data_IF_312169740223
#
_entry.id   IF_312169740223
#
_cell.length_a   1.000
_cell.length_b   1.000
_cell.length_c   1.000
_cell.angle_alpha   90.00
_cell.angle_beta   90.00
_cell.angle_gamma   90.00
#
_symmetry.space_group_name_H-M   'P 1'
#
loop_
_entity.id
_entity.type
_entity.pdbx_description
1 polymer ?
#
# COMPACT_ATOMS: atom_id res chain seq x y z
N UNK A 1 0.16 -24.91 -9.32
CA UNK A 1 -1.52 -24.96 -8.90
C UNK A 1 -1.61 -23.30 -9.10
N UNK A 2 -2.85 -23.21 -9.78
CA UNK A 2 -2.83 -21.69 -9.47
C UNK A 2 -4.87 -21.66 -9.77
N UNK A 3 -5.09 -20.01 -9.59
CA UNK A 3 -6.69 -19.71 -9.66
C UNK A 3 -7.29 -20.21 -11.14
N UNK A 4 -8.36 -20.51 -10.98
CA UNK A 4 -9.36 -20.42 -12.55
C UNK A 4 -10.37 -19.45 -12.58
N UNK A 5 -9.60 -18.33 -13.80
CA UNK A 5 -9.94 -16.71 -14.40
C UNK A 5 -8.59 -16.69 -14.82
N UNK A 6 -9.66 -15.95 -16.04
CA UNK A 6 -8.43 -14.84 -17.31
C UNK A 6 -8.45 -14.25 -16.26
N UNK A 7 -7.22 -13.44 -16.53
CA UNK A 7 -6.43 -11.93 -16.35
C UNK A 7 -7.12 -10.90 -15.73
N UNK A 8 -7.01 -10.44 -14.11
CA UNK A 8 -7.64 -9.32 -14.18
C UNK A 8 -8.83 -10.05 -13.70
N UNK A 9 -9.43 -11.20 -13.94
CA UNK A 9 -10.92 -10.91 -13.68
C UNK A 9 -10.89 -12.48 -12.22
N UNK A 10 -12.25 -12.16 -11.79
CA UNK A 10 -13.09 -13.04 -10.13
C UNK A 10 -12.37 -14.75 -10.85
N UNK A 11 -12.28 -15.15 -9.80
CA UNK A 11 -12.21 -16.72 -10.05
C UNK A 11 -13.58 -17.20 -10.25
N UNK A 12 -13.45 -17.99 -11.48
CA UNK A 12 -14.94 -18.59 -11.70
C UNK A 12 -15.34 -19.88 -10.73
N UNK A 13 -16.73 -19.27 -11.03
CA UNK A 13 -17.66 -20.15 -9.81
C UNK A 13 -18.36 -20.88 -10.11
N UNK A 14 -19.18 -20.43 -11.59
CA UNK A 14 -19.85 -21.37 -12.43
C UNK A 14 -19.76 -22.39 -13.37
N UNK A 15 -20.41 -23.53 -13.30
CA UNK A 15 -19.45 -25.04 -14.39
C UNK A 15 -19.67 -24.20 -16.18
N UNK A 16 -20.90 -23.06 -16.59
CA UNK A 16 -21.20 -23.14 -17.73
C UNK A 16 -19.60 -21.80 -18.00
N UNK A 17 -20.04 -20.88 -16.88
CA UNK A 17 -18.88 -19.83 -17.22
C UNK A 17 -17.49 -20.16 -17.23
N UNK A 18 -17.30 -21.26 -16.21
CA UNK A 18 -15.97 -22.31 -16.67
C UNK A 18 -15.72 -22.74 -18.01
N UNK A 19 -16.16 -23.06 -18.49
CA UNK A 19 -16.56 -24.12 -19.57
C UNK A 19 -16.00 -22.95 -20.91
N UNK A 20 -16.91 -22.13 -21.18
CA UNK A 20 -17.02 -21.37 -22.15
C UNK A 20 -15.85 -19.69 -21.54
N UNK A 21 -14.83 -19.68 -20.62
CA UNK A 21 -14.02 -18.63 -20.60
C UNK A 21 -12.57 -19.09 -20.25
N UNK A 22 -12.69 -20.46 -19.88
CA UNK A 22 -11.48 -21.36 -19.53
C UNK A 22 -11.04 -22.18 -20.80
N UNK A 23 -11.62 -22.25 -21.65
CA UNK A 23 -11.63 -23.43 -23.01
C UNK A 23 -10.35 -23.21 -23.34
N UNK A 24 -9.50 -21.97 -23.47
CA UNK A 24 -8.58 -22.04 -24.32
C UNK A 24 -7.18 -21.85 -23.17
N UNK A 25 -7.94 -22.16 -21.91
CA UNK A 25 -6.53 -22.49 -20.57
C UNK A 25 -6.47 -23.53 -20.25
N UNK A 26 -7.32 -24.86 -20.22
CA UNK A 26 -7.28 -25.91 -19.50
C UNK A 26 -8.02 -26.80 -20.70
N UNK A 27 -7.52 -27.87 -20.57
CA UNK A 27 -7.55 -28.70 -21.37
C UNK A 27 -8.75 -30.13 -20.96
N UNK A 28 -8.72 -29.86 -20.06
CA UNK A 28 -9.97 -31.08 -18.89
C UNK A 28 -10.70 -30.27 -17.96
N UNK A 29 -11.36 -30.61 -17.57
CA UNK A 29 -12.61 -29.78 -16.49
C UNK A 29 -12.91 -30.60 -15.80
N UNK A 30 -12.97 -30.64 -14.32
CA UNK A 30 -13.76 -31.37 -13.32
C UNK A 30 -14.68 -30.67 -12.80
N UNK A 31 -15.78 -30.42 -13.33
CA UNK A 31 -17.25 -30.08 -12.65
C UNK A 31 -17.92 -31.05 -11.87
N UNK A 32 -19.00 -30.12 -10.82
CA UNK A 32 -19.61 -31.00 -9.88
C UNK A 32 -20.70 -30.21 -9.99
N UNK A 33 -22.16 -30.95 -9.31
CA UNK A 33 -23.17 -30.28 -9.23
C UNK A 33 -23.98 -29.48 -8.34
N UNK A 34 -23.12 -28.92 -7.18
CA UNK A 34 -22.80 -28.39 -5.96
C UNK A 34 -22.47 -27.03 -6.31
N UNK A 35 -23.70 -26.10 -6.01
CA UNK A 35 -23.22 -24.58 -5.82
C UNK A 35 -22.23 -23.80 -5.43
N UNK A 36 -21.22 -23.66 -6.02
CA UNK A 36 -19.90 -22.30 -4.98
C UNK A 36 -20.68 -20.95 -4.53
N UNK A 37 -21.28 -20.78 -3.23
CA UNK A 37 -22.06 -19.97 -3.08
C UNK A 37 -21.10 -18.86 -2.92
N UNK A 38 -20.24 -18.80 -2.24
CA UNK A 38 -19.20 -17.95 -1.85
C UNK A 38 -17.64 -17.99 -2.39
N UNK A 39 -17.43 -17.06 -3.48
CA UNK A 39 -16.02 -17.06 -3.99
C UNK A 39 -15.17 -16.85 -2.88
N UNK A 40 -13.99 -17.34 -2.95
CA UNK A 40 -13.01 -17.28 -2.50
C UNK A 40 -11.82 -17.98 -2.77
N UNK A 41 -10.96 -16.34 -2.76
CA UNK A 41 -8.96 -16.44 -3.65
C UNK A 41 -8.52 -17.55 -1.93
N UNK A 42 -7.36 -18.07 -2.47
CA UNK A 42 -6.37 -18.65 -2.02
C UNK A 42 -5.74 -17.24 -1.22
N UNK A 43 -5.90 -17.58 -0.06
CA UNK A 43 -4.82 -16.76 0.73
C UNK A 43 -3.25 -16.86 0.46
N UNK A 44 -2.51 -15.52 1.05
CA UNK A 44 -0.64 -15.82 0.73
C UNK A 44 -0.45 -15.30 1.40
N UNK A 45 0.84 -15.59 1.98
CA UNK A 45 1.65 -15.56 2.98
C UNK A 45 3.09 -15.93 2.68
N UNK A 46 4.20 -14.87 3.35
CA UNK A 46 5.12 -14.63 3.23
C UNK A 46 6.18 -14.56 4.94
N UNK A 47 6.91 -15.69 4.68
CA UNK A 47 7.61 -15.32 6.60
C UNK A 47 8.47 -14.05 6.40
N UNK A 48 8.32 -13.10 7.73
CA UNK A 48 8.89 -11.79 7.80
C UNK A 48 9.02 -12.12 9.27
N UNK A 49 10.94 -11.45 9.68
CA UNK A 49 11.05 -11.83 11.08
C UNK A 49 10.48 -13.29 11.84
N UNK A 50 11.01 -14.25 10.99
CA UNK A 50 10.81 -15.40 11.39
C UNK A 50 9.05 -16.03 11.47
N UNK A 51 8.60 -15.30 11.27
CA UNK A 51 6.96 -15.51 11.42
C UNK A 51 6.27 -14.91 9.77
N UNK A 52 4.97 -15.88 9.83
CA UNK A 52 4.31 -15.82 8.59
C UNK A 52 3.43 -14.13 8.78
N UNK A 53 3.10 -13.52 7.43
CA UNK A 53 2.91 -12.67 7.41
C UNK A 53 1.47 -12.52 6.57
N UNK A 54 0.14 -12.46 6.70
CA UNK A 54 -0.70 -12.50 5.63
C UNK A 54 -0.73 -11.25 4.39
N UNK A 55 -0.20 -11.70 3.21
CA UNK A 55 -0.35 -10.51 2.06
C UNK A 55 -1.76 -10.77 1.32
N UNK A 56 -2.44 -11.48 1.46
CA UNK A 56 -3.54 -11.65 0.71
C UNK A 56 -4.90 -12.71 1.90
N UNK A 57 -5.73 -12.04 2.39
CA UNK A 57 -6.49 -12.72 3.48
C UNK A 57 -8.01 -12.97 2.55
N UNK A 58 -7.80 -14.46 2.51
CA UNK A 58 -8.87 -15.55 2.08
C UNK A 58 -9.12 -16.37 2.45
N UNK A 59 -9.49 -17.53 1.59
CA UNK A 59 -9.71 -18.98 2.54
C UNK A 59 -8.53 -19.51 3.29
N UNK A 60 -9.43 -19.75 4.94
CA UNK A 60 -9.26 -20.45 5.67
C UNK A 60 -8.84 -19.29 6.76
N UNK A 61 -8.71 -18.06 6.78
CA UNK A 61 -8.77 -16.82 7.21
C UNK A 61 -9.85 -16.01 7.67
N UNK A 62 -10.80 -15.98 6.78
CA UNK A 62 -12.32 -15.29 6.20
C UNK A 62 -13.15 -16.75 6.77
N UNK A 63 -14.35 -16.51 7.20
CA UNK A 63 -14.72 -15.30 7.93
C UNK A 63 -14.39 -14.84 9.91
N UNK A 64 -13.38 -15.46 9.93
CA UNK A 64 -12.69 -15.45 11.38
C UNK A 64 -12.95 -13.99 11.41
N UNK A 65 -13.68 -13.68 12.89
CA UNK A 65 -13.36 -12.29 13.94
C UNK A 65 -12.13 -11.86 14.53
N UNK A 66 -12.04 -10.77 14.10
CA UNK A 66 -10.79 -10.00 14.21
C UNK A 66 -11.69 -9.42 15.97
N UNK A 67 -10.81 -9.85 17.23
CA UNK A 67 -11.21 -8.49 18.26
C UNK A 67 -10.61 -7.32 18.58
N UNK A 68 -12.18 -6.48 18.28
CA UNK A 68 -11.88 -5.20 18.13
C UNK A 68 -11.24 -4.13 19.49
N UNK A 69 -10.33 -3.55 19.39
CA UNK A 69 -10.26 -2.96 21.07
C UNK A 69 -10.67 -1.64 21.62
N UNK A 70 -11.84 -1.35 20.19
CA UNK A 70 -13.03 -0.63 19.98
C UNK A 70 -14.13 -1.37 20.06
N UNK A 71 -14.98 -0.85 21.00
CA UNK A 71 -16.46 -1.56 21.27
C UNK A 71 -17.30 -0.49 19.96
N UNK A 72 -18.00 -1.26 18.68
CA UNK A 72 -18.37 -0.82 17.89
C UNK A 72 -19.93 -0.97 18.46
N UNK A 73 -20.65 0.86 19.13
CA UNK A 73 -21.95 1.33 19.40
C UNK A 73 -22.95 0.97 18.14
N UNK A 74 -22.68 1.16 17.09
CA UNK A 74 -23.04 0.75 15.82
C UNK A 74 -23.02 -0.06 15.10
N UNK A 75 -23.38 -0.72 14.25
CA UNK A 75 -22.80 -1.87 12.91
C UNK A 75 -22.36 -0.79 12.05
N UNK A 76 -20.95 -1.00 11.85
CA UNK A 76 -20.21 -0.36 10.71
C UNK A 76 -19.78 -1.15 9.82
N UNK A 77 -19.98 -0.71 8.41
CA UNK A 77 -19.50 -0.87 7.34
C UNK A 77 -18.59 -0.35 6.68
N UNK A 78 -17.44 -1.10 6.50
CA UNK A 78 -16.44 -0.35 6.05
C UNK A 78 -15.58 -0.75 4.70
N UNK A 79 -15.45 -0.21 3.53
CA UNK A 79 -15.87 -0.06 2.40
C UNK A 79 -14.66 -0.52 1.55
N UNK A 80 -13.39 -0.19 2.25
CA UNK A 80 -12.07 -0.54 1.81
C UNK A 80 -11.58 0.30 0.77
N UNK A 81 -10.36 -0.09 0.01
CA UNK A 81 -9.52 1.01 -1.23
C UNK A 81 -10.15 0.57 -2.51
N UNK A 82 -9.78 0.93 -3.45
CA UNK A 82 -10.03 0.66 -5.04
C UNK A 82 -8.72 -0.63 -4.77
N UNK A 83 -7.85 -1.04 -4.78
CA UNK A 83 -6.97 -1.96 -5.57
C UNK A 83 -7.09 -3.02 -3.75
N UNK A 84 -6.65 -3.99 -4.06
CA UNK A 84 -6.91 -5.45 -3.94
C UNK A 84 -7.72 -4.96 -2.55
N UNK A 85 -8.53 -4.97 -3.05
CA UNK A 85 -10.28 -4.45 -2.06
C UNK A 85 -10.98 -5.61 -1.29
N UNK A 86 -10.83 -5.33 0.00
CA UNK A 86 -11.44 -6.13 0.84
C UNK A 86 -12.50 -4.90 1.59
N UNK A 87 -13.92 -5.50 2.46
CA UNK A 87 -14.56 -4.83 3.22
C UNK A 87 -14.85 -5.37 4.86
N UNK A 88 -15.24 -4.82 5.28
CA UNK A 88 -15.29 -4.94 6.81
C UNK A 88 -16.72 -4.50 7.50
N UNK A 89 -16.88 -5.61 8.35
CA UNK A 89 -17.71 -5.42 9.41
C UNK A 89 -18.21 -5.27 10.83
N UNK A 90 -18.01 -4.03 10.97
CA UNK A 90 -17.64 -3.61 12.85
C UNK A 90 -18.89 -4.08 13.61
N UNK A 91 -19.20 -4.75 14.56
CA UNK A 91 -20.27 -5.08 15.20
C UNK A 91 -19.48 -5.42 16.72
N UNK A 92 -20.19 -4.60 18.20
CA UNK A 92 -19.63 -5.18 19.28
C UNK A 92 -18.24 -5.08 19.60
N UNK A 93 -17.77 -6.07 20.04
CA UNK A 93 -16.27 -6.14 20.22
C UNK A 93 -15.90 -6.64 19.25
N UNK A 94 -16.21 -6.83 17.79
CA UNK A 94 -15.47 -7.68 16.74
C UNK A 94 -15.65 -6.56 15.85
N UNK A 95 -14.38 -7.41 14.65
CA UNK A 95 -14.25 -6.72 13.13
C UNK A 95 -14.58 -8.25 12.53
N UNK A 96 -14.73 -8.21 11.51
CA UNK A 96 -15.42 -9.57 10.54
C UNK A 96 -14.96 -8.69 9.21
N UNK A 97 -13.16 -8.99 8.79
CA UNK A 97 -13.30 -8.81 7.37
C UNK A 97 -13.48 -9.60 6.33
N UNK A 98 -13.89 -8.77 5.45
CA UNK A 98 -14.11 -10.01 4.22
C UNK A 98 -13.24 -10.51 3.50
N UNK A 99 -13.68 -11.31 2.23
CA UNK A 99 -12.52 -11.73 1.88
C UNK A 99 -11.90 -10.63 0.67
N UNK A 100 -10.85 -11.23 0.16
CA UNK A 100 -10.15 -9.87 -0.77
C UNK A 100 -10.84 -10.39 -2.29
N UNK A 101 -11.34 -9.24 -2.77
CA UNK A 101 -12.13 -9.15 -3.81
C UNK A 101 -10.87 -9.14 -4.95
N UNK A 102 -10.26 -7.87 -4.91
CA UNK A 102 -9.08 -7.63 -6.13
C UNK A 102 -9.19 -6.39 -6.18
N UNK A 103 -8.84 -5.84 -7.48
CA UNK A 103 -9.29 -4.21 -7.74
C UNK A 103 -10.53 -4.10 -8.52
N UNK A 104 -11.10 -2.59 -7.98
CA UNK A 104 -12.37 -2.72 -8.63
C UNK A 104 -12.09 -1.90 -10.12
N UNK A 105 -11.85 -2.78 -10.67
CA UNK A 105 -11.63 -1.70 -12.17
C UNK A 105 -12.70 -2.42 -13.60
N UNK A 106 -12.96 -3.27 -12.68
CA UNK A 106 -13.92 -3.99 -14.13
C UNK A 106 -15.59 -3.91 -13.33
N UNK A 107 -16.45 -3.59 -14.35
CA UNK A 107 -17.55 -4.19 -13.79
C UNK A 107 -17.92 -5.62 -12.82
N UNK A 108 -17.29 -6.18 -13.64
CA UNK A 108 -17.91 -7.90 -12.84
C UNK A 108 -17.15 -8.00 -11.46
N UNK A 109 -15.87 -7.45 -11.00
CA UNK A 109 -15.51 -7.19 -9.89
C UNK A 109 -15.96 -6.46 -8.40
N UNK A 110 -16.77 -5.36 -9.33
CA UNK A 110 -17.32 -4.21 -8.92
C UNK A 110 -19.17 -4.98 -8.57
N UNK A 111 -19.53 -6.08 -9.16
CA UNK A 111 -20.79 -6.87 -9.11
C UNK A 111 -20.28 -8.05 -8.21
N UNK A 112 -19.55 -8.46 -7.76
CA UNK A 112 -18.46 -9.50 -6.95
C UNK A 112 -18.53 -9.18 -5.42
N UNK A 113 -18.02 -7.73 -5.71
CA UNK A 113 -17.57 -6.93 -4.40
C UNK A 113 -19.62 -6.92 -3.63
N UNK A 114 -19.76 -5.97 -4.57
CA UNK A 114 -21.57 -5.54 -3.86
C UNK A 114 -21.98 -6.78 -3.25
N UNK A 115 -22.13 -8.39 -4.27
CA UNK A 115 -22.95 -9.72 -3.73
C UNK A 115 -21.93 -9.89 -2.34
N UNK A 116 -20.40 -9.83 -2.33
CA UNK A 116 -19.87 -10.42 -1.05
C UNK A 116 -20.25 -9.57 -0.10
N UNK A 117 -20.36 -8.00 0.03
CA UNK A 117 -20.92 -7.05 1.24
C UNK A 117 -22.29 -7.62 1.47
N UNK A 118 -23.09 -7.96 0.58
CA UNK A 118 -24.72 -8.22 0.63
C UNK A 118 -24.54 -9.86 1.45
N UNK A 119 -24.34 -10.58 0.92
CA UNK A 119 -23.73 -12.21 1.78
C UNK A 119 -23.23 -12.07 2.77
N UNK A 120 -22.40 -11.27 2.77
CA UNK A 120 -21.86 -11.39 4.51
C UNK A 120 -22.99 -10.18 5.50
N UNK A 121 -24.00 -9.42 5.26
CA UNK A 121 -24.69 -8.85 5.73
C UNK A 121 -25.44 -9.40 6.36
N UNK A 122 -25.87 -10.65 5.27
CA UNK A 122 -27.18 -11.82 5.63
C UNK A 122 -26.40 -12.80 6.79
N UNK A 123 -25.37 -13.05 6.52
CA UNK A 123 -24.28 -14.34 7.02
C UNK A 123 -24.41 -13.91 8.73
N UNK A 124 -24.02 -12.16 8.90
CA UNK A 124 -23.72 -11.98 10.28
C UNK A 124 -25.09 -11.30 10.56
N UNK A 125 -26.51 -11.27 10.27
CA UNK A 125 -27.13 -10.61 10.56
C UNK A 125 -27.47 -9.28 10.70
N UNK A 126 -26.90 -8.19 10.13
CA UNK A 126 -26.38 -7.20 10.54
C UNK A 126 -26.70 -6.25 9.39
N UNK A 127 -27.28 -4.74 9.94
CA UNK A 127 -27.84 -3.39 8.58
C UNK A 127 -26.91 -2.82 9.01
N UNK A 128 -25.41 -1.97 8.30
CA UNK A 128 -24.68 -1.25 8.88
C UNK A 128 -25.75 0.29 9.03
N UNK A 129 -25.34 0.94 10.15
CA UNK A 129 -25.70 2.34 10.70
C UNK A 129 -24.74 3.08 9.94
N UNK A 130 -23.56 2.72 9.98
CA UNK A 130 -22.39 3.68 9.51
C UNK A 130 -21.74 2.92 8.45
N UNK A 131 -20.95 3.76 7.34
CA UNK A 131 -20.83 3.26 6.32
C UNK A 131 -19.15 4.01 6.14
N UNK A 132 -17.97 3.55 6.42
CA UNK A 132 -16.84 4.16 6.35
C UNK A 132 -16.08 4.08 4.99
N UNK A 133 -15.25 5.26 4.38
CA UNK A 133 -14.52 4.99 2.96
C UNK A 133 -13.48 5.80 3.12
N UNK A 134 -12.69 5.51 1.72
CA UNK A 134 -11.59 5.87 2.00
C UNK A 134 -11.69 7.84 1.47
N UNK A 135 -10.79 8.93 1.40
CA UNK A 135 -10.96 10.00 1.23
C UNK A 135 -11.21 10.36 -0.51
N UNK A 136 -10.41 9.69 -1.10
CA UNK A 136 -10.42 9.62 -2.72
C UNK A 136 -11.61 9.81 -3.48
N UNK A 137 -12.21 10.17 -4.39
CA UNK A 137 -13.40 10.83 -4.58
C UNK A 137 -13.94 9.64 -5.78
N UNK A 138 -12.73 9.16 -6.36
CA UNK A 138 -12.99 8.51 -8.10
C UNK A 138 -13.39 6.78 -7.22
N UNK A 139 -12.80 6.65 -6.39
CA UNK A 139 -12.66 4.99 -5.95
C UNK A 139 -14.18 4.62 -5.94
N UNK A 140 -14.05 3.35 -6.59
CA UNK A 140 -15.45 2.82 -6.42
C UNK A 140 -16.20 2.50 -5.21
N UNK A 141 -15.24 1.76 -4.60
CA UNK A 141 -15.68 1.53 -2.82
C UNK A 141 -16.33 2.79 -2.41
N UNK A 142 -15.41 3.95 -2.62
CA UNK A 142 -16.00 5.48 -1.89
C UNK A 142 -17.52 5.65 -3.10
N UNK A 143 -17.55 5.25 -4.32
CA UNK A 143 -18.54 5.46 -4.78
C UNK A 143 -20.09 4.78 -4.10
N UNK A 144 -19.45 3.33 -4.33
CA UNK A 144 -20.91 2.64 -3.34
C UNK A 144 -20.55 2.95 -2.20
N UNK A 145 -19.88 3.22 -0.93
CA UNK A 145 -20.33 3.83 0.67
C UNK A 145 -21.29 5.11 0.51
N UNK A 146 -21.01 5.99 -0.51
CA UNK A 146 -22.16 7.44 -0.68
C UNK A 146 -23.06 7.23 -1.29
N UNK A 147 -23.54 5.83 -2.30
CA UNK A 147 -24.31 5.26 -2.56
C UNK A 147 -25.10 4.57 -1.85
N UNK A 148 -24.92 3.88 -0.53
CA UNK A 148 -25.76 2.98 0.60
C UNK A 148 -26.92 3.75 0.61
N UNK A 149 -27.96 3.74 0.28
CA UNK A 149 -29.17 4.48 1.18
C UNK A 149 -29.17 3.71 2.54
N UNK A 150 -30.82 3.76 3.04
CA UNK A 150 -31.14 3.66 4.20
C UNK A 150 -30.96 4.22 6.10
N UNK A 151 -30.28 5.42 5.53
CA UNK A 151 -30.67 6.48 6.62
C UNK A 151 -28.97 5.77 7.82
N UNK A 152 -28.01 5.15 6.97
CA UNK A 152 -26.47 5.07 6.96
C UNK A 152 -25.62 6.08 7.36
N UNK A 153 -24.70 6.58 8.36
CA UNK A 153 -23.85 7.89 8.21
C UNK A 153 -23.10 7.51 7.37
N UNK A 154 -22.89 8.06 6.54
CA UNK A 154 -21.09 8.10 5.62
C UNK A 154 -19.78 8.94 6.46
N UNK A 155 -19.07 8.06 6.59
CA UNK A 155 -17.85 8.65 7.29
C UNK A 155 -16.35 8.59 6.14
N UNK A 156 -15.98 9.35 6.21
CA UNK A 156 -14.60 9.92 5.07
C UNK A 156 -13.61 9.15 5.98
N UNK A 157 -12.44 7.84 5.44
CA UNK A 157 -11.42 7.75 6.46
C UNK A 157 -10.00 8.09 6.19
N UNK A 158 -9.12 9.02 6.56
CA UNK A 158 -8.30 9.21 5.33
C UNK A 158 -7.38 7.68 5.34
N UNK A 159 -6.34 7.31 4.29
CA UNK A 159 -5.90 5.91 4.23
C UNK A 159 -4.64 5.89 4.79
N UNK A 160 -4.15 6.46 5.05
CA UNK A 160 -3.05 5.98 6.03
C UNK A 160 -3.28 5.95 7.06
N UNK A 161 -3.77 6.63 7.51
CA UNK A 161 -4.46 6.64 9.05
C UNK A 161 -5.24 5.45 9.31
N UNK A 162 -5.93 4.77 8.27
CA UNK A 162 -6.52 3.18 8.26
C UNK A 162 -5.67 2.57 7.80
N UNK A 163 -4.63 2.80 7.36
CA UNK A 163 -3.03 1.48 7.55
C UNK A 163 -2.98 1.66 8.92
N UNK A 164 -2.50 2.92 9.85
CA UNK A 164 -1.96 2.43 10.92
C UNK A 164 -3.30 2.07 11.76
N UNK A 165 -4.73 2.37 12.15
CA UNK A 165 -5.33 1.39 12.77
C UNK A 165 -5.56 0.05 12.78
N UNK A 166 -6.05 -0.02 11.29
CA UNK A 166 -5.07 -1.30 11.01
C UNK A 166 -4.39 -2.45 11.80
N UNK A 167 -3.68 -1.96 11.81
CA UNK A 167 -2.40 -2.64 12.37
C UNK A 167 -2.42 -2.84 14.46
N UNK A 168 -2.65 -1.23 14.17
CA UNK A 168 -3.19 -1.49 15.96
C UNK A 168 -4.19 -2.45 16.63
N UNK A 169 -5.39 -2.12 15.41
CA UNK A 169 -6.77 -3.34 15.92
C UNK A 169 -5.51 -4.64 16.01
N UNK A 170 -4.91 -5.07 14.72
CA UNK A 170 -4.74 -6.60 14.98
C UNK A 170 -3.57 -6.82 16.20
N UNK A 171 -2.97 -5.99 16.79
CA UNK A 171 -2.44 -5.58 18.02
C UNK A 171 -3.04 -5.18 19.64
N UNK A 172 -4.42 -5.06 18.89
CA UNK A 172 -4.99 -4.52 20.35
C UNK A 172 -4.63 -3.18 21.20
N UNK A 173 -3.67 -2.59 20.48
CA UNK A 173 -3.08 -1.30 20.73
C UNK A 173 -4.10 -0.19 21.57
N UNK A 174 -4.72 0.12 22.21
CA UNK A 174 -5.63 1.36 22.82
C UNK A 174 -5.09 2.82 22.63
N UNK A 175 -4.12 3.00 22.70
CA UNK A 175 -3.65 4.15 23.04
C UNK A 175 -2.64 4.99 21.68
N UNK A 176 -2.27 6.39 21.34
CA UNK A 176 -1.61 6.28 20.25
C UNK A 176 -0.28 5.85 19.72
N UNK A 177 0.11 5.53 18.57
CA UNK A 177 1.46 5.10 18.14
C UNK A 177 2.37 6.17 17.18
N UNK A 178 3.54 5.48 17.04
CA UNK A 178 4.00 6.00 16.13
C UNK A 178 4.11 4.99 14.96
N UNK A 179 3.27 5.41 13.68
CA UNK A 179 3.12 4.62 12.30
C UNK A 179 4.13 5.39 11.33
N UNK A 180 4.76 4.04 11.00
CA UNK A 180 4.85 4.40 9.70
C UNK A 180 4.49 3.55 8.64
N UNK A 181 3.82 4.57 7.81
CA UNK A 181 2.70 4.38 6.76
C UNK A 181 3.25 4.49 5.29
N UNK A 182 3.73 3.54 4.57
CA UNK A 182 4.93 3.31 3.52
C UNK A 182 3.72 2.59 2.71
N UNK A 183 3.67 3.36 1.57
CA UNK A 183 2.46 2.72 0.58
C UNK A 183 3.29 3.32 -0.87
N UNK A 184 3.00 3.09 -1.86
CA UNK A 184 2.24 3.64 -3.45
C UNK A 184 2.26 5.11 -3.29
N UNK A 185 0.88 4.97 -2.95
CA UNK A 185 0.08 5.80 -3.34
C UNK A 185 -1.04 6.32 -2.60
N UNK A 186 -1.70 7.08 -1.21
CA UNK A 186 -2.77 7.11 -1.18
C UNK A 186 -3.49 8.38 -1.04
N UNK A 187 -4.69 8.80 -0.81
CA UNK A 187 -5.22 10.34 -0.81
C UNK A 187 -4.92 10.86 0.12
N UNK A 188 -4.19 12.18 0.20
CA UNK A 188 -3.71 12.84 1.26
C UNK A 188 -4.86 13.93 1.67
N UNK A 189 -4.98 14.30 2.68
CA UNK A 189 -6.16 15.58 2.81
C UNK A 189 -6.14 16.75 2.91
N UNK A 190 -4.04 17.24 2.02
CA UNK A 190 -4.23 18.08 1.30
C UNK A 190 -4.49 17.93 -0.15
N UNK A 191 -4.89 16.77 -0.99
CA UNK A 191 -5.07 16.83 -2.45
C UNK A 191 -3.63 16.54 -2.78
N UNK A 192 -2.69 15.68 -2.17
CA UNK A 192 -1.47 15.29 -2.88
C UNK A 192 -1.30 13.70 -2.59
N UNK A 193 -0.44 13.52 -3.06
CA UNK A 193 -0.24 11.74 -3.57
C UNK A 193 0.75 11.53 -2.16
N UNK A 194 -0.03 10.76 -0.99
CA UNK A 194 0.88 10.17 0.35
C UNK A 194 1.38 8.88 -0.14
N UNK A 195 2.22 8.52 1.22
CA UNK A 195 2.64 7.31 0.91
C UNK A 195 3.96 7.02 2.03
N UNK A 196 4.53 7.98 1.78
CA UNK A 196 5.87 7.52 2.81
C UNK A 196 5.80 8.90 4.37
N UNK A 197 4.66 8.29 5.26
CA UNK A 197 4.75 9.07 6.16
C UNK A 197 4.76 8.50 7.56
N UNK A 198 5.18 9.29 8.17
CA UNK A 198 5.28 8.82 10.03
C UNK A 198 3.90 10.09 10.48
N UNK A 199 3.42 8.66 11.42
CA UNK A 199 2.02 9.91 12.23
C UNK A 199 2.10 9.43 13.40
N UNK A 200 1.80 10.05 14.25
CA UNK A 200 1.29 10.20 15.76
C UNK A 200 -0.49 10.00 15.32
N UNK A 201 -0.56 8.71 15.52
CA UNK A 201 -2.08 8.36 15.44
C UNK A 201 -2.48 7.42 16.54
N UNK A 202 -3.98 7.60 17.05
CA UNK A 202 -4.72 6.89 17.43
C UNK A 202 -5.80 6.63 16.39
N UNK A 203 -6.95 5.38 16.90
CA UNK A 203 -8.35 5.76 16.31
C UNK A 203 -9.34 6.65 15.97
N UNK A 204 -9.26 7.61 16.94
CA UNK A 204 -9.84 8.82 16.62
C UNK A 204 -9.42 10.04 15.86
N UNK A 205 -7.61 10.26 15.78
CA UNK A 205 -7.04 11.63 14.87
C UNK A 205 -5.88 11.25 14.70
N UNK A 206 -5.18 12.00 13.76
CA UNK A 206 -3.65 11.89 13.66
C UNK A 206 -3.01 13.04 13.39
N UNK A 207 -1.65 13.01 13.76
CA UNK A 207 -0.95 14.25 12.67
C UNK A 207 0.11 13.32 12.15
N UNK A 208 0.26 14.22 11.17
CA UNK A 208 1.62 13.97 10.33
C UNK A 208 2.67 14.80 10.86
N UNK A 209 3.75 13.78 11.18
CA UNK A 209 5.02 14.40 11.50
C UNK A 209 6.30 14.50 10.21
N UNK A 210 6.33 13.58 9.32
CA UNK A 210 7.51 13.75 8.26
C UNK A 210 6.46 13.52 7.29
N UNK A 211 7.26 12.86 6.26
CA UNK A 211 7.02 12.85 4.67
C UNK A 211 8.27 12.54 3.80
N UNK A 212 8.02 12.25 2.60
CA UNK A 212 9.14 11.83 1.78
C UNK A 212 9.43 13.31 0.62
N UNK A 213 10.85 13.76 0.73
CA UNK A 213 10.41 14.64 -0.48
C UNK A 213 9.52 13.98 -1.96
N UNK A 214 8.54 14.63 -2.37
CA UNK A 214 7.79 14.35 -3.49
C UNK A 214 8.33 14.02 -4.72
N UNK A 215 8.16 13.25 -5.88
CA UNK A 215 8.38 12.76 -6.99
C UNK A 215 7.43 13.49 -7.99
N UNK A 216 7.77 14.05 -8.61
CA UNK A 216 6.47 14.50 -9.92
C UNK A 216 5.73 12.92 -10.86
N UNK A 217 5.24 12.34 -10.75
CA UNK A 217 4.14 11.43 -11.59
C UNK A 217 3.77 12.20 -12.80
N UNK A 218 4.79 12.20 -13.68
CA UNK A 218 4.18 12.68 -15.11
C UNK A 218 3.48 11.67 -15.67
N UNK A 219 1.79 12.33 -15.86
CA UNK A 219 0.97 10.84 -16.51
C UNK A 219 0.23 10.76 -15.24
N UNK A 220 0.16 11.30 -14.25
CA UNK A 220 -0.35 10.41 -12.92
C UNK A 220 -0.68 8.55 -12.96
N UNK A 221 -1.51 8.43 -13.00
CA UNK A 221 -1.25 6.73 -13.15
C UNK A 221 -0.28 5.71 -14.07
N UNK A 222 -0.32 7.00 -15.03
CA UNK A 222 0.61 5.77 -16.43
C UNK A 222 2.06 6.22 -15.73
N UNK A 223 2.76 7.24 -14.63
CA UNK A 223 3.83 6.87 -14.02
C UNK A 223 3.70 5.33 -13.40
N UNK A 224 2.95 5.23 -12.49
CA UNK A 224 2.96 3.57 -12.32
C UNK A 224 2.75 2.59 -12.74
N UNK A 225 2.50 2.19 -13.81
CA UNK A 225 2.85 1.45 -15.05
C UNK A 225 4.16 1.67 -16.06
N UNK A 226 4.42 2.64 -16.10
CA UNK A 226 5.71 3.31 -16.58
C UNK A 226 6.88 3.89 -15.34
N UNK A 227 7.18 2.92 -14.98
CA UNK A 227 8.25 3.47 -13.75
C UNK A 227 9.01 4.22 -14.30
N UNK A 228 9.79 4.41 -15.18
CA UNK A 228 10.92 4.87 -16.27
C UNK A 228 10.57 6.12 -16.17
N UNK A 229 9.14 7.08 -15.81
CA UNK A 229 8.69 8.37 -15.70
C UNK A 229 9.12 8.68 -14.77
N UNK A 230 8.57 7.79 -13.10
CA UNK A 230 9.15 8.38 -12.15
C UNK A 230 10.79 8.36 -11.82
N UNK A 231 11.56 7.32 -12.43
CA UNK A 231 13.11 7.48 -12.75
C UNK A 231 13.54 8.47 -13.18
N UNK A 232 12.48 9.06 -14.13
CA UNK A 232 13.02 10.22 -14.59
C UNK A 232 13.16 11.37 -14.10
N UNK A 233 11.76 11.79 -13.21
CA UNK A 233 11.94 12.53 -12.19
C UNK A 233 12.32 12.42 -11.12
N UNK A 234 12.84 11.38 -10.53
CA UNK A 234 13.54 11.37 -9.36
C UNK A 234 15.35 11.97 -9.58
N UNK A 235 15.65 11.22 -10.51
CA UNK A 235 16.97 11.80 -11.56
C UNK A 235 17.16 13.03 -11.67
N UNK A 236 16.26 13.86 -12.07
CA UNK A 236 15.67 15.26 -13.00
C UNK A 236 16.21 16.08 -11.54
N UNK A 237 15.23 15.96 -10.56
CA UNK A 237 15.00 16.38 -9.17
C UNK A 237 16.57 16.43 -8.75
N UNK A 238 17.23 15.55 -8.40
CA UNK A 238 18.23 14.95 -7.87
C UNK A 238 19.83 15.58 -8.18
N UNK A 239 19.45 15.90 -9.58
CA UNK A 239 20.65 16.44 -10.01
C UNK A 239 20.31 18.03 -11.03
N UNK A 240 18.91 18.55 -10.39
CA UNK A 240 18.42 20.04 -10.82
C UNK A 240 18.16 19.87 -11.69
N UNK A 241 17.91 19.39 -13.13
CA UNK A 241 17.99 18.93 -14.39
C UNK A 241 18.87 18.61 -15.47
N UNK A 242 20.20 18.27 -14.68
CA UNK A 242 20.99 18.04 -15.71
C UNK A 242 21.32 16.52 -15.20
N UNK A 243 20.70 15.66 -14.99
CA UNK A 243 20.68 14.20 -15.07
C UNK A 243 21.16 13.62 -16.13
N UNK A 244 21.93 12.79 -15.51
CA UNK A 244 23.06 11.68 -17.07
C UNK A 244 22.15 10.74 -17.51
N UNK A 245 21.12 11.44 -18.33
CA UNK A 245 20.19 10.02 -18.61
C UNK A 245 20.89 9.13 -19.50
N UNK A 246 21.52 9.62 -20.77
CA UNK A 246 22.30 8.90 -21.49
C UNK A 246 22.89 7.76 -21.01
N UNK A 247 23.39 7.70 -19.90
CA UNK A 247 24.42 6.51 -19.07
C UNK A 247 23.19 5.48 -18.60
N UNK A 248 21.85 5.41 -18.68
CA UNK A 248 21.19 4.42 -18.52
C UNK A 248 20.35 3.58 -19.29
N UNK A 249 20.71 2.14 -19.24
CA UNK A 249 19.62 1.20 -20.55
C UNK A 249 17.94 1.40 -20.50
N UNK A 250 17.59 1.95 -19.39
CA UNK A 250 16.09 1.82 -19.63
C UNK A 250 15.92 3.01 -20.21
N UNK A 251 16.40 4.33 -20.03
CA UNK A 251 16.53 5.13 -21.25
C UNK A 251 16.44 5.28 -22.54
N UNK A 252 17.58 4.43 -22.79
CA UNK A 252 17.63 4.18 -24.50
C UNK A 252 16.65 2.90 -25.02
N UNK A 253 15.57 2.67 -24.19
CA UNK A 253 14.07 1.66 -24.65
C UNK A 253 13.34 2.71 -24.86
N UNK A 254 13.39 4.30 -24.28
CA UNK A 254 12.28 5.35 -24.37
C UNK A 254 12.98 5.78 -25.41
N UNK A 255 11.38 6.35 -26.62
CA UNK A 255 11.57 7.35 -27.49
C UNK A 255 12.11 8.68 -27.05
N UNK A 256 13.54 9.90 -28.00
CA UNK A 256 13.44 10.59 -27.32
C UNK A 256 12.63 11.45 -27.37
N UNK A 257 11.67 11.86 -28.34
CA UNK A 257 10.37 12.77 -27.92
C UNK A 257 9.69 12.21 -26.66
N UNK A 258 9.39 11.01 -26.65
CA UNK A 258 8.74 11.00 -25.39
C UNK A 258 9.35 11.28 -23.92
N UNK A 259 10.66 10.70 -24.05
CA UNK A 259 11.56 11.61 -22.92
C UNK A 259 11.16 13.10 -22.84
N UNK A 260 11.64 14.29 -23.91
CA UNK A 260 11.44 15.51 -23.58
C UNK A 260 9.96 16.00 -23.46
N UNK A 261 9.03 15.25 -23.80
CA UNK A 261 7.37 15.41 -23.71
C UNK A 261 7.51 15.05 -21.65
N UNK A 262 7.96 13.91 -21.30
CA UNK A 262 7.86 13.97 -19.74
C UNK A 262 8.45 14.90 -18.86
N UNK A 263 10.00 15.11 -19.25
CA UNK A 263 10.56 16.36 -19.32
C UNK A 263 9.71 17.32 -18.17
N UNK A 264 9.30 18.21 -19.74
CA UNK A 264 8.46 19.14 -19.83
C UNK A 264 7.61 19.13 -19.16
N UNK A 265 6.64 18.18 -19.00
CA UNK A 265 5.73 17.52 -18.16
C UNK A 265 5.93 17.64 -16.74
N UNK A 266 7.27 17.46 -16.01
CA UNK A 266 7.92 17.76 -15.03
C UNK A 266 7.90 19.02 -14.71
N UNK A 267 9.11 19.58 -15.31
CA UNK A 267 9.56 21.30 -15.06
C UNK A 267 8.35 22.12 -15.02
N UNK A 268 7.20 21.84 -15.61
CA UNK A 268 5.51 22.38 -15.78
C UNK A 268 4.59 22.43 -14.75
N UNK A 269 4.88 21.15 -14.51
CA UNK A 269 3.86 20.97 -13.13
C UNK A 269 2.64 20.44 -14.27
N UNK A 270 2.59 20.14 -15.51
CA UNK A 270 1.53 19.46 -16.21
C UNK A 270 1.12 18.30 -16.13
N UNK A 271 0.23 17.95 -15.61
CA UNK A 271 -0.08 16.50 -15.55
C UNK A 271 0.89 15.78 -14.48
N UNK A 272 1.37 16.05 -13.56
CA UNK A 272 2.62 15.61 -12.99
C UNK A 272 2.11 15.92 -11.71
N UNK A 273 1.36 15.47 -11.22
CA UNK A 273 1.20 15.49 -9.67
C UNK A 273 2.14 15.42 -8.70
N UNK A 274 2.70 15.61 -7.99
CA UNK A 274 3.42 15.17 -6.68
C UNK A 274 3.10 14.26 -5.69
N UNK A 275 3.82 13.11 -5.18
CA UNK A 275 3.80 12.59 -5.05
C UNK A 275 4.89 11.40 -3.54
N UNK A 276 4.67 11.29 -2.80
CA UNK A 276 5.41 11.65 -1.85
C UNK A 276 5.68 9.82 -1.20
N UNK A 277 4.80 8.80 -1.87
CA UNK A 277 5.34 7.38 -1.47
C UNK A 277 6.28 6.76 -1.63
N UNK A 278 6.99 6.45 -0.63
CA UNK A 278 8.20 5.17 -0.68
C UNK A 278 7.96 4.27 -1.75
N UNK A 279 6.41 3.91 -2.12
CA UNK A 279 6.77 2.75 -3.71
C UNK A 279 7.26 3.34 -4.71
N UNK A 280 6.54 5.01 -4.86
CA UNK A 280 7.56 5.31 -5.94
C UNK A 280 8.75 5.30 -6.29
N UNK A 281 9.86 5.63 -5.04
CA UNK A 281 10.91 5.77 -5.23
C UNK A 281 11.41 4.22 -4.96
N UNK A 282 10.73 3.00 -4.60
CA UNK A 282 11.56 1.77 -5.30
C UNK A 282 11.19 1.56 -6.69
N UNK A 283 10.07 2.05 -7.07
CA UNK A 283 9.82 1.55 -8.55
C UNK A 283 10.86 2.83 -9.60
N UNK A 284 11.55 3.81 -9.05
CA UNK A 284 12.16 4.67 -9.51
C UNK A 284 13.74 3.57 -9.52
N UNK A 285 14.09 3.59 -8.58
CA UNK A 285 15.14 2.87 -8.07
C UNK A 285 14.96 1.60 -8.99
N UNK A 286 14.16 0.80 -8.72
CA UNK A 286 14.29 -0.49 -9.71
C UNK A 286 14.23 -0.34 -11.35
N UNK A 287 13.72 0.81 -11.67
CA UNK A 287 13.34 0.68 -13.01
C UNK A 287 14.77 1.30 -13.46
N UNK A 288 15.96 2.17 -13.10
CA UNK A 288 17.00 1.99 -13.44
C UNK A 288 17.76 1.29 -12.88
N UNK A 289 18.33 0.54 -12.07
CA UNK A 289 18.82 -0.57 -11.91
C UNK A 289 18.58 -1.65 -12.89
N UNK A 290 17.37 -2.08 -12.71
CA UNK A 290 16.73 -3.64 -13.41
C UNK A 290 16.80 -3.39 -15.00
N UNK A 291 16.65 -1.74 -15.18
CA UNK A 291 16.82 -1.38 -16.70
C UNK A 291 15.15 -1.91 -17.30
N UNK A 292 14.10 -2.09 -16.48
CA UNK A 292 12.89 -2.36 -17.03
C UNK A 292 11.80 -1.05 -16.59
N UNK A 293 11.64 -0.72 -18.15
CA UNK A 293 10.56 0.88 -18.19
C UNK A 293 9.15 0.63 -18.30
N UNK A 294 8.18 -0.80 -17.90
CA UNK A 294 7.25 -1.29 -17.86
C UNK A 294 6.89 -1.94 -16.70
N UNK A 295 5.77 -2.05 -16.07
CA UNK A 295 5.17 -2.80 -15.25
C UNK A 295 4.19 -3.29 -15.30
N UNK A 296 3.59 -4.79 -15.45
CA UNK A 296 3.01 -5.20 -15.92
C UNK A 296 1.84 -5.59 -14.85
N UNK A 297 1.83 -5.50 -13.35
CA UNK A 297 1.13 -5.14 -12.34
C UNK A 297 1.78 -4.09 -11.40
N UNK A 298 1.30 -3.88 -10.45
CA UNK A 298 1.52 -2.70 -9.32
C UNK A 298 2.34 -3.73 -8.42
N UNK A 299 3.50 -2.37 -8.20
CA UNK A 299 4.74 -3.41 -7.12
C UNK A 299 5.58 -4.08 -7.97
N UNK A 300 5.81 -4.74 -8.83
CA UNK A 300 6.60 -5.86 -9.84
C UNK A 300 7.99 -4.96 -9.66
N UNK A 301 8.21 -3.99 -9.70
CA UNK A 301 9.54 -3.27 -9.93
C UNK A 301 10.15 -3.98 -8.39
N UNK A 302 9.08 -3.25 -7.58
CA UNK A 302 10.14 -2.68 -6.08
C UNK A 302 9.80 -4.25 -5.83
N UNK A 303 9.44 -5.52 -6.26
CA UNK A 303 9.12 -6.73 -5.59
C UNK A 303 10.69 -7.31 -6.71
N UNK A 304 11.07 -7.03 -7.37
CA UNK A 304 12.01 -7.69 -8.39
C UNK A 304 13.52 -6.70 -7.67
N UNK A 305 13.11 -6.03 -7.40
CA UNK A 305 14.64 -5.03 -6.58
C UNK A 305 14.61 -5.54 -5.62
N UNK A 306 13.55 -5.89 -4.69
CA UNK A 306 13.62 -6.61 -3.35
C UNK A 306 14.75 -7.88 -3.40
N UNK A 307 14.23 -9.07 -4.36
CA UNK A 307 14.88 -10.34 -4.80
C UNK A 307 16.08 -9.83 -5.59
N UNK A 308 16.55 -9.03 -6.02
CA UNK A 308 17.80 -8.50 -6.80
C UNK A 308 18.72 -8.18 -5.53
N UNK A 309 18.52 -7.96 -4.24
CA UNK A 309 19.11 -6.93 -3.49
C UNK A 309 20.49 -7.91 -2.72
N UNK A 310 21.41 -7.68 -2.74
CA UNK A 310 22.46 -8.21 -1.69
C UNK A 310 22.40 -9.04 -0.52
N UNK A 311 21.81 -9.88 0.06
CA UNK A 311 21.76 -10.29 1.73
C UNK A 311 22.71 -9.74 2.55
N UNK A 312 23.77 -9.98 1.75
CA UNK A 312 24.89 -9.75 2.61
C UNK A 312 25.72 -8.05 2.80
N UNK A 313 24.92 -7.04 1.82
CA UNK A 313 25.72 -5.67 1.91
C UNK A 313 24.59 -4.89 2.94
N UNK A 314 25.54 -4.41 3.63
CA UNK A 314 25.33 -3.46 5.06
C UNK A 314 25.72 -1.77 4.90
N UNK A 315 26.18 -1.54 3.66
CA UNK A 315 26.57 0.07 3.11
C UNK A 315 25.05 0.98 3.23
N UNK A 316 24.79 1.97 2.98
CA UNK A 316 23.81 3.24 3.12
C UNK A 316 24.29 3.85 2.29
N UNK A 317 23.11 4.76 1.47
CA UNK A 317 23.65 6.20 1.15
C UNK A 317 23.23 7.32 2.39
N UNK A 318 23.98 8.42 2.26
CA UNK A 318 23.52 9.90 2.92
C UNK A 318 22.29 10.02 2.30
N UNK A 319 21.26 10.56 3.42
CA UNK A 319 20.20 11.65 3.21
C UNK A 319 20.18 12.90 4.01
N UNK A 320 18.99 13.55 4.00
CA UNK A 320 18.69 14.15 4.85
C UNK A 320 17.18 14.83 5.18
N UNK A 321 17.11 15.10 6.92
CA UNK A 321 15.71 14.87 6.98
C UNK A 321 15.54 16.12 7.78
N UNK A 322 15.03 17.66 7.11
CA UNK A 322 14.61 18.74 7.60
C UNK A 322 13.44 18.71 8.60
N UNK A 323 13.21 18.86 9.76
CA UNK A 323 12.77 19.33 10.68
C UNK A 323 11.82 20.54 10.65
N UNK A 324 11.67 21.43 9.89
CA UNK A 324 11.18 22.96 9.57
C UNK A 324 10.98 22.80 8.41
N UNK A 325 9.65 23.41 7.94
CA UNK A 325 8.44 23.03 8.84
C UNK A 325 7.76 21.57 9.01
N UNK A 326 6.95 21.66 9.99
CA UNK A 326 6.27 20.16 10.24
C UNK A 326 5.06 20.03 8.62
N UNK A 327 4.74 19.43 8.51
CA UNK A 327 5.38 18.15 8.50
C UNK A 327 6.91 17.26 8.25
N UNK A 328 8.12 17.24 8.73
CA UNK A 328 9.60 17.18 8.37
C UNK A 328 9.52 16.71 7.03
N UNK A 329 10.76 16.91 6.16
CA UNK A 329 10.79 16.30 4.75
C UNK A 329 11.85 15.82 4.53
N UNK A 330 11.90 14.25 4.16
CA UNK A 330 13.17 13.38 3.99
C UNK A 330 13.40 13.46 2.75
N UNK A 331 14.80 14.21 2.43
CA UNK A 331 15.64 14.52 1.44
C UNK A 331 15.91 12.95 0.83
N UNK A 332 16.03 12.43 -0.31
CA UNK A 332 16.99 11.26 -0.75
C UNK A 332 18.00 12.02 -1.72
N UNK A 333 17.80 12.97 -2.34
CA UNK A 333 18.43 13.45 -3.24
C UNK A 333 19.98 13.04 -2.73
N UNK A 334 20.75 12.84 -1.96
CA UNK A 334 21.58 12.60 -1.53
C UNK A 334 22.27 11.27 -2.48
N UNK A 335 21.00 10.07 -1.60
CA UNK A 335 21.25 8.76 -2.23
C UNK A 335 21.15 8.78 -3.55
N UNK A 336 20.03 9.50 -4.03
CA UNK A 336 20.40 9.52 -5.42
C UNK A 336 20.89 9.87 -6.41
N UNK A 337 22.15 10.65 -6.23
CA UNK A 337 22.74 11.08 -6.66
C UNK A 337 24.44 9.57 -6.31
N UNK A 338 24.40 9.05 -5.08
CA UNK A 338 25.07 8.14 -5.31
C UNK A 338 24.91 7.08 -5.41
N UNK A 339 23.45 6.68 -5.79
CA UNK A 339 23.58 5.18 -6.53
C UNK A 339 23.69 5.35 -8.21
N UNK A 340 23.16 7.02 -8.76
CA UNK A 340 23.43 7.07 -9.82
C UNK A 340 25.20 7.07 -9.94
N UNK A 341 26.18 7.57 -9.71
CA UNK A 341 27.40 7.73 -9.61
C UNK A 341 28.15 5.99 -9.89
N UNK A 342 27.47 5.00 -8.66
CA UNK A 342 27.86 3.96 -8.58
C UNK A 342 27.21 3.27 -9.74
N UNK A 343 26.24 2.92 -9.97
CA UNK A 343 25.83 3.22 -11.80
C UNK A 343 26.49 3.20 -12.81
N UNK A 344 26.95 4.31 -13.00
CA UNK A 344 27.76 4.58 -14.01
C UNK A 344 29.11 4.35 -14.04
N UNK A 345 29.95 4.13 -12.55
CA UNK A 345 30.80 3.57 -12.36
C UNK A 345 31.22 2.25 -11.97
N UNK A 346 29.82 1.49 -12.67
CA UNK A 346 29.57 -0.51 -13.21
C UNK A 346 29.84 -0.97 -11.45
N UNK A 347 29.35 -0.08 -10.44
CA UNK A 347 28.77 -1.06 -8.84
C UNK A 347 27.89 -2.65 -9.40
N UNK A 348 27.72 -3.48 -8.85
CA UNK A 348 26.79 -4.34 -9.33
C UNK A 348 25.98 -4.01 -8.36
N UNK A 349 24.46 -4.25 -9.38
CA UNK A 349 23.24 -4.13 -9.13
C UNK A 349 22.77 -4.28 -7.70
N UNK A 350 23.73 -5.48 -7.56
CA UNK A 350 22.43 -6.27 -6.34
C UNK A 350 22.93 -5.30 -5.11
N UNK A 351 24.06 -4.64 -4.87
CA UNK A 351 24.89 -4.11 -3.91
C UNK A 351 24.20 -2.94 -3.77
N UNK A 352 23.86 -1.83 -4.78
CA UNK A 352 23.25 -0.57 -4.81
C UNK A 352 21.77 -0.73 -4.51
N UNK A 353 21.16 -2.63 -5.39
CA UNK A 353 19.74 -2.21 -4.16
C UNK A 353 19.29 -2.69 -2.98
N UNK A 354 20.47 -3.44 -2.57
CA UNK A 354 20.35 -3.54 -1.04
C UNK A 354 21.04 -2.00 -0.40
N UNK A 355 21.76 -1.44 -1.12
CA UNK A 355 22.04 0.17 -0.04
C UNK A 355 20.85 0.78 -0.26
N UNK A 356 19.84 1.02 -1.23
CA UNK A 356 18.53 1.55 -1.55
C UNK A 356 17.88 1.00 -0.38
N UNK A 357 17.46 -0.34 0.07
CA UNK A 357 16.50 -0.95 1.38
C UNK A 357 17.41 -0.13 2.74
N UNK A 358 18.54 -0.58 2.74
CA UNK A 358 19.62 -0.25 4.11
C UNK A 358 19.42 1.12 4.01
N UNK A 359 18.85 2.30 3.03
CA UNK A 359 19.38 3.90 3.27
C UNK A 359 18.13 4.20 3.91
N UNK A 360 16.33 3.79 3.27
CA UNK A 360 15.04 3.76 3.53
C UNK A 360 14.85 3.17 5.22
N UNK A 361 15.67 1.74 5.36
CA UNK A 361 15.28 1.51 6.39
C UNK A 361 16.25 2.82 7.84
N UNK A 362 17.47 2.90 7.51
CA UNK A 362 17.86 3.56 8.37
C UNK A 362 17.09 5.52 8.70
N UNK A 363 16.25 5.65 7.12
CA UNK A 363 15.57 7.20 7.51
C UNK A 363 14.46 6.52 8.47
N UNK A 364 14.09 5.36 8.22
CA UNK A 364 12.55 4.86 9.18
C UNK A 364 12.90 4.82 10.54
N UNK A 365 14.46 4.39 11.05
CA UNK A 365 14.98 4.40 12.41
C UNK A 365 14.94 5.77 12.92
N UNK A 366 15.59 7.01 12.14
CA UNK A 366 15.50 7.78 12.41
C UNK A 366 14.55 8.91 12.72
N UNK A 367 13.50 9.14 11.68
CA UNK A 367 12.57 9.67 11.99
C UNK A 367 11.55 8.91 13.40
N UNK A 368 11.68 7.57 13.62
CA UNK A 368 10.86 7.39 14.86
C UNK A 368 11.74 8.03 16.19
N UNK A 369 13.08 8.08 15.80
CA UNK A 369 13.50 8.13 17.00
C UNK A 369 14.03 9.70 17.20
N UNK A 370 13.26 10.58 16.04
CA UNK A 370 13.60 11.67 16.28
C UNK A 370 11.89 12.02 16.75
N UNK A 371 11.28 11.22 16.34
CA UNK A 371 9.90 11.49 16.63
C UNK A 371 9.59 11.65 18.04
N UNK A 372 10.01 10.50 18.62
CA UNK A 372 10.00 9.99 20.13
C UNK A 372 11.05 11.00 21.30
N UNK A 373 11.25 12.13 20.79
CA UNK A 373 12.17 12.73 21.31
C UNK A 373 10.85 14.28 22.16
N UNK A 374 10.15 14.39 21.14
CA UNK A 374 8.76 15.60 21.32
C UNK A 374 7.72 14.09 21.92
N UNK A 375 7.15 13.05 21.43
CA UNK A 375 6.05 12.54 21.49
C UNK A 375 6.07 10.96 22.57
N UNK A 376 7.34 11.08 22.86
CA UNK A 376 8.33 10.39 23.88
C UNK A 376 7.60 8.67 23.30
N UNK A 377 7.95 7.39 24.16
CA UNK A 377 8.88 6.20 23.43
C UNK A 377 7.15 5.45 23.35
N UNK A 378 6.65 6.11 22.14
CA UNK A 378 4.69 5.71 21.67
C UNK A 378 5.56 3.89 20.91
N UNK A 379 4.37 2.84 21.19
CA UNK A 379 4.70 1.51 20.14
C UNK A 379 4.53 2.01 18.96
N UNK A 380 5.53 1.38 18.39
CA UNK A 380 5.46 1.82 16.62
C UNK A 380 4.98 0.67 15.85
N UNK A 381 4.26 1.32 14.72
CA UNK A 381 3.51 0.74 13.84
C UNK A 381 3.91 0.82 12.58
N UNK A 382 4.17 -0.50 12.11
CA UNK A 382 4.64 -0.66 10.43
C UNK A 382 3.60 -1.14 9.59
N UNK A 383 2.74 -0.44 8.53
CA UNK A 383 1.75 -0.23 7.42
C UNK A 383 2.27 0.17 6.07
N UNK A 384 0.93 -0.30 5.81
CA UNK A 384 1.50 0.50 4.30
C UNK A 384 1.99 -0.92 3.20
N UNK A 385 1.57 -0.66 1.68
CA UNK A 385 1.86 -1.77 1.07
C UNK A 385 3.89 -2.01 1.01
N UNK A 386 4.58 -1.06 1.03
CA UNK A 386 5.91 -1.44 1.10
C UNK A 386 6.59 -2.56 2.07
N UNK A 387 5.62 -2.57 3.23
CA UNK A 387 5.81 -3.80 4.02
C UNK A 387 6.07 -4.52 4.12
N UNK A 388 5.30 -5.13 3.07
CA UNK A 388 5.26 -6.54 2.42
C UNK A 388 7.00 -6.40 1.88
N UNK A 389 8.15 -5.59 1.60
CA UNK A 389 9.07 -6.61 1.49
C UNK A 389 9.97 -6.68 3.10
N UNK A 390 10.68 -7.63 3.14
CA UNK A 390 11.13 -7.89 3.85
C UNK A 390 12.19 -7.95 4.65
N UNK A 391 12.91 -7.01 3.86
CA UNK A 391 14.41 -6.47 4.28
C UNK A 391 14.50 -5.51 4.83
N UNK A 392 12.96 -4.45 4.04
CA UNK A 392 12.89 -2.84 4.73
C UNK A 392 12.09 -3.43 6.19
N UNK A 393 10.90 -4.18 6.04
CA UNK A 393 10.46 -4.47 7.49
C UNK A 393 11.14 -5.25 8.67
N UNK A 394 12.24 -5.93 8.58
CA UNK A 394 13.75 -6.78 9.30
C UNK A 394 14.55 -5.59 9.86
N UNK A 395 14.83 -4.78 8.84
CA UNK A 395 15.71 -3.86 9.23
C UNK A 395 15.35 -2.91 9.99
N UNK A 396 14.20 -2.32 9.98
CA UNK A 396 13.90 -1.52 10.38
C UNK A 396 13.32 -2.25 12.18
N UNK A 397 13.10 -3.02 12.45
CA UNK A 397 12.60 -4.38 13.35
C UNK A 397 14.10 -4.17 14.53
N UNK A 398 14.97 -4.64 13.91
CA UNK A 398 16.40 -4.50 13.96
C UNK A 398 16.98 -3.50 14.69
N UNK A 399 16.72 -2.55 13.73
CA UNK A 399 17.13 -1.08 14.09
C UNK A 399 16.78 -0.41 15.53
N UNK A 400 15.74 -0.58 15.58
CA UNK A 400 14.83 -0.77 16.50
C UNK A 400 14.33 -0.62 18.31
N UNK A 401 14.90 -1.81 17.82
CA UNK A 401 14.77 -3.16 19.00
C UNK A 401 16.41 -2.84 19.81
N UNK A 402 16.16 -2.91 21.08
CA UNK A 402 15.13 -3.35 21.81
C UNK A 402 14.64 -1.45 22.49
N UNK A 403 15.13 -0.83 21.72
CA UNK A 403 14.59 0.53 21.80
C UNK A 403 13.07 1.15 22.05
N UNK A 404 12.32 0.48 20.83
CA UNK A 404 10.54 0.13 20.87
C UNK A 404 10.09 -0.87 20.79
N UNK A 405 9.06 -0.67 21.10
CA UNK A 405 7.84 -1.87 20.54
C UNK A 405 7.54 -2.17 19.70
N UNK A 406 8.10 -3.11 18.43
CA UNK A 406 7.39 -2.66 16.93
C UNK A 406 6.69 -3.70 16.66
N UNK A 407 5.42 -3.01 15.71
CA UNK A 407 4.41 -3.89 15.47
C UNK A 407 4.57 -3.88 13.99
N UNK A 408 4.14 -5.20 13.57
CA UNK A 408 4.09 -5.51 11.77
C UNK A 408 2.90 -6.44 11.92
N UNK A 409 2.20 -6.57 10.88
CA UNK A 409 0.98 -6.89 10.70
C UNK A 409 1.40 -8.61 10.97
N UNK A 410 0.41 -9.25 11.12
CA UNK A 410 0.61 -10.69 10.73
C UNK A 410 -0.59 -11.67 10.00
N UNK A 411 -1.74 -11.40 10.75
CA UNK A 411 -3.03 -11.83 9.93
C UNK A 411 -3.82 -11.29 9.23
N UNK A 412 -3.52 -10.09 9.49
CA UNK A 412 -4.50 -8.79 8.73
C UNK A 412 -3.49 -8.21 7.37
N UNK A 413 -3.77 -8.42 6.30
CA UNK A 413 -2.61 -7.33 4.99
C UNK A 413 -1.93 -5.98 5.41
N UNK A 414 -0.51 -5.99 5.43
CA UNK A 414 0.11 -4.60 5.37
C UNK A 414 -0.32 -3.76 4.67
N UNK A 415 -0.51 -3.87 3.16
CA UNK A 415 -1.51 -3.46 2.17
C UNK A 415 -2.99 -2.92 2.23
N UNK A 416 -3.33 -2.51 1.10
CA UNK A 416 -4.87 -2.28 1.08
C UNK A 416 -5.68 -2.75 1.63
N UNK A 417 -5.21 -4.33 1.62
CA UNK A 417 -6.17 -5.23 1.53
C UNK A 417 -6.25 -5.35 3.36
N UNK A 418 -6.14 -4.73 4.24
CA UNK A 418 -6.12 -4.47 5.78
C UNK A 418 -7.20 -2.63 6.31
N UNK A 419 -6.78 -2.44 5.24
CA UNK A 419 -7.33 -1.12 4.78
C UNK A 419 -8.83 -0.86 5.24
N UNK A 420 -10.52 -2.16 4.93
CA UNK A 420 -11.20 -2.01 5.69
C UNK A 420 -11.36 -1.96 7.06
N UNK A 421 -10.42 -2.68 7.68
CA UNK A 421 -10.55 -2.85 9.19
C UNK A 421 -9.96 -1.64 9.85
N UNK A 422 -9.30 -0.96 9.21
CA UNK A 422 -8.77 0.64 9.79
C UNK A 422 -9.84 1.62 9.78
N UNK A 423 -10.38 1.29 8.25
CA UNK A 423 -11.26 2.20 8.27
C UNK A 423 -12.71 2.08 9.29
N UNK A 424 -12.73 0.74 9.51
CA UNK A 424 -14.10 0.26 10.80
C UNK A 424 -14.23 1.06 11.78
N UNK A 425 -12.81 1.08 12.54
CA UNK A 425 -12.42 1.27 14.08
C UNK A 425 -12.14 2.47 14.29
N UNK A 426 -11.90 3.42 12.47
CA UNK A 426 -11.93 4.52 12.75
C UNK A 426 -13.27 5.46 12.75
N UNK A 427 -13.73 5.12 12.00
CA UNK A 427 -15.62 5.77 11.69
C UNK A 427 -16.23 5.06 13.24
N UNK A 428 -15.70 4.37 13.76
CA UNK A 428 -16.47 3.94 15.29
C UNK A 428 -16.13 4.64 16.39
N UNK A 429 -14.76 4.84 16.52
CA UNK A 429 -13.96 5.94 17.12
C UNK A 429 -14.50 7.53 16.97
N UNK A 430 -14.51 7.81 15.58
CA UNK A 430 -14.99 9.53 15.24
C UNK A 430 -16.41 9.08 15.81
N UNK A 431 -17.29 8.56 15.34
CA UNK A 431 -18.99 8.32 16.00
C UNK A 431 -19.10 9.02 17.28
N UNK A 432 -18.37 8.15 18.01
CA UNK A 432 -18.42 8.80 19.83
C UNK A 432 -18.00 9.67 20.27
N UNK A 433 -17.69 10.83 19.17
CA UNK A 433 -17.17 11.86 19.64
C UNK A 433 -18.31 12.72 19.11
N UNK A 434 -19.16 12.73 18.27
CA UNK A 434 -20.53 13.33 17.64
C UNK A 434 -21.59 13.17 18.63
#
# INVERSE_FOLDING_TARGET
MTSGNVSDEPIVTDNTDALDRLRGVADLFVLHDRDIVTRADDSVARVVAGRPVVLRRARGYVPRAIASPVTFDATVLACGAQLKNTFCYGRGDEAVLGPHIGDLDSVRVFRDYEAAIARMGQFLDVTPEIVAHDLHPDYLSTRYALGVGNGAVAVGVQHHHAHIASGMAEHGLRGPVLGLAFDGTGYGTDGAAWGGELLIADYAEFTRLATFRPLALAGGEMAIRQPWRTALAMIDDAFRGEAPIEGFPVFRRIAPADLDVVLRMIHRGFNAPPAHGVGRYFDAFGALLLAHPYASYEGQIAIELDGAADPAERGRYDYAIDQAPCPWQVDLRPAVRAAVFEVLGGEAVPRIAARVHNTLAAVSIDLVRAAARGAGRLPVVLSGGCFQNARLAESILRGLDPEFTVHLHRRVPPGDGGIALGQALVAAAQARRL
#
